data_IF_965636027035
#
_entry.id   IF_965636027035
#
_cell.length_a   1.000
_cell.length_b   1.000
_cell.length_c   1.000
_cell.angle_alpha   90.00
_cell.angle_beta   90.00
_cell.angle_gamma   90.00
#
_symmetry.space_group_name_H-M   'P 1'
#
loop_
_entity.id
_entity.type
_entity.pdbx_description
1 polymer ?
#
# COMPACT_ATOMS: atom_id res chain seq x y z
N UNK A 1 -7.65 8.60 -28.90
CA UNK A 1 -6.64 8.67 -28.94
C UNK A 1 -5.97 8.97 -27.47
N UNK A 2 -6.21 9.64 -26.67
CA UNK A 2 -5.27 9.88 -25.42
C UNK A 2 -5.49 8.71 -24.76
N UNK A 3 -6.64 7.92 -24.52
CA UNK A 3 -6.40 7.13 -24.01
C UNK A 3 -5.64 5.65 -23.91
N UNK A 4 -5.35 5.48 -25.37
CA UNK A 4 -4.47 4.15 -25.59
C UNK A 4 -3.07 4.87 -25.80
N UNK A 5 -2.85 6.07 -25.67
CA UNK A 5 -1.40 6.61 -25.78
C UNK A 5 -1.31 6.38 -24.00
N UNK A 6 -2.28 7.25 -23.11
CA UNK A 6 -2.28 6.91 -21.59
C UNK A 6 -1.95 5.25 -21.03
N UNK A 7 -2.40 4.60 -21.36
CA UNK A 7 -2.12 3.09 -21.68
C UNK A 7 -0.63 2.18 -21.45
N UNK A 8 -0.12 2.76 -23.15
CA UNK A 8 0.92 2.92 -23.39
C UNK A 8 2.25 3.22 -22.50
N UNK A 9 1.92 4.57 -22.77
CA UNK A 9 3.00 5.46 -21.28
C UNK A 9 2.92 5.02 -20.03
N UNK A 10 1.89 4.34 -19.65
CA UNK A 10 1.69 3.21 -18.35
C UNK A 10 2.19 2.31 -18.08
N UNK A 11 2.08 1.33 -18.84
CA UNK A 11 2.99 0.30 -18.99
C UNK A 11 4.37 0.20 -19.45
N UNK A 12 4.86 1.55 -20.01
CA UNK A 12 6.52 1.76 -20.39
C UNK A 12 7.08 2.40 -19.22
N UNK A 13 6.12 3.35 -18.43
CA UNK A 13 6.67 3.91 -17.36
C UNK A 13 6.76 2.76 -15.94
N UNK A 14 5.49 2.23 -15.83
CA UNK A 14 5.46 0.91 -14.89
C UNK A 14 6.76 -0.05 -15.13
N UNK A 15 6.91 -0.54 -16.52
CA UNK A 15 8.42 -1.73 -16.89
C UNK A 15 9.24 -1.22 -16.41
N UNK A 16 9.95 0.50 -17.03
CA UNK A 16 11.00 1.37 -16.58
C UNK A 16 11.57 1.18 -15.45
N UNK A 17 10.58 1.88 -14.49
CA UNK A 17 10.36 1.83 -12.77
C UNK A 17 10.78 -0.03 -12.35
N UNK A 18 10.04 -0.65 -12.68
CA UNK A 18 10.43 -1.95 -12.06
C UNK A 18 12.15 -2.60 -12.50
N UNK A 19 12.23 -2.29 -14.32
CA UNK A 19 13.28 -2.74 -14.35
C UNK A 19 14.72 -1.93 -13.42
N UNK A 20 14.59 -1.14 -13.28
CA UNK A 20 15.24 0.03 -12.76
C UNK A 20 16.11 -0.32 -10.99
N UNK A 21 14.42 -0.98 -10.29
CA UNK A 21 14.32 -1.83 -8.91
C UNK A 21 15.43 -3.49 -9.41
N UNK A 22 15.44 -3.86 -10.28
CA UNK A 22 16.05 -5.17 -10.70
C UNK A 22 17.08 -4.85 -10.67
N UNK A 23 18.11 -3.89 -11.19
CA UNK A 23 19.12 -3.33 -11.40
C UNK A 23 19.76 -2.68 -10.42
N UNK A 24 19.99 -2.75 -9.65
CA UNK A 24 20.40 -2.27 -8.34
C UNK A 24 22.11 -1.50 -8.42
N UNK A 25 22.88 -2.83 -9.67
CA UNK A 25 23.92 -1.70 -9.55
C UNK A 25 24.12 -0.79 -10.45
N UNK A 26 23.25 -0.51 -11.48
CA UNK A 26 23.49 0.86 -12.28
C UNK A 26 22.04 1.08 -13.35
N UNK A 27 20.82 0.93 -12.17
CA UNK A 27 19.42 1.91 -12.59
C UNK A 27 20.24 3.07 -11.42
N UNK A 28 20.64 3.84 -12.95
CA UNK A 28 20.95 5.75 -12.31
C UNK A 28 19.61 6.38 -12.08
N UNK A 29 19.67 7.08 -11.21
CA UNK A 29 18.65 8.22 -10.79
C UNK A 29 17.82 8.83 -11.68
N UNK A 30 18.69 8.88 -12.97
CA UNK A 30 17.99 9.48 -14.19
C UNK A 30 16.60 8.27 -14.50
N UNK A 31 16.92 6.79 -14.86
CA UNK A 31 15.87 5.67 -15.00
C UNK A 31 14.30 5.70 -14.32
N UNK A 32 14.79 5.82 -13.12
CA UNK A 32 13.84 6.19 -12.00
C UNK A 32 12.77 7.77 -11.86
N UNK A 33 14.18 8.47 -12.33
CA UNK A 33 13.54 9.93 -12.49
C UNK A 33 12.23 10.11 -13.81
N UNK A 34 12.98 9.27 -14.98
CA UNK A 34 12.26 9.31 -16.61
C UNK A 34 10.66 8.46 -16.30
N UNK A 35 11.08 7.14 -15.44
CA UNK A 35 9.81 6.68 -15.41
C UNK A 35 8.52 6.83 -15.04
N UNK A 36 8.76 7.96 -13.68
CA UNK A 36 7.98 8.76 -13.14
C UNK A 36 7.41 9.77 -13.75
N UNK A 37 8.32 10.69 -14.82
CA UNK A 37 7.64 11.28 -15.66
C UNK A 37 6.47 10.72 -16.59
N UNK A 38 7.05 9.67 -17.43
CA UNK A 38 6.66 8.97 -18.21
C UNK A 38 5.17 8.49 -17.54
N UNK A 39 4.76 8.34 -15.92
CA UNK A 39 3.68 7.79 -15.44
C UNK A 39 3.38 8.88 -15.32
N UNK A 40 3.46 10.20 -15.32
CA UNK A 40 2.56 11.80 -14.79
C UNK A 40 2.51 11.90 -16.36
N UNK A 41 3.27 11.91 -17.00
CA UNK A 41 2.47 12.23 -18.62
C UNK A 41 1.36 11.13 -19.04
N UNK A 42 1.20 10.04 -18.47
CA UNK A 42 0.29 8.96 -19.01
C UNK A 42 -0.62 9.26 -18.38
N UNK A 43 -0.87 10.01 -16.63
CA UNK A 43 -1.82 10.56 -16.21
C UNK A 43 -2.51 11.98 -16.54
N UNK A 44 -2.13 12.75 -17.25
CA UNK A 44 -2.24 13.78 -18.40
C UNK A 44 -3.06 13.46 -19.03
N UNK A 45 -2.62 12.76 -19.95
CA UNK A 45 -3.75 11.78 -21.20
C UNK A 45 -5.09 11.19 -20.55
N UNK A 46 -5.06 10.50 -19.43
CA UNK A 46 -5.99 10.42 -18.89
C UNK A 46 -7.07 11.44 -18.58
N UNK A 47 -6.33 12.19 -17.99
CA UNK A 47 -7.35 13.38 -17.76
C UNK A 47 -8.03 14.26 -18.69
N UNK A 48 -6.82 14.34 -19.89
CA UNK A 48 -7.35 14.96 -21.31
C UNK A 48 -8.55 14.09 -22.20
N UNK A 49 -8.57 12.57 -21.81
CA UNK A 49 -9.38 12.09 -22.52
C UNK A 49 -10.54 11.42 -21.50
N UNK A 50 -10.91 11.88 -20.06
CA UNK A 50 -12.08 11.35 -19.65
C UNK A 50 -12.52 12.30 -18.53
N UNK A 51 -11.58 13.81 -18.56
CA UNK A 51 -11.92 14.61 -17.68
C UNK A 51 -10.97 14.62 -16.45
N UNK A 52 -10.46 15.07 -15.56
CA UNK A 52 -9.92 15.22 -14.40
C UNK A 52 -9.89 14.05 -13.16
N UNK A 53 -10.88 14.25 -12.90
CA UNK A 53 -12.09 13.32 -11.65
C UNK A 53 -11.50 11.85 -12.57
N UNK A 54 -12.48 11.92 -13.55
CA UNK A 54 -12.74 9.76 -13.93
C UNK A 54 -11.18 9.81 -14.04
N UNK A 55 -10.35 10.43 -15.07
CA UNK A 55 -8.88 10.49 -15.80
C UNK A 55 -7.74 10.11 -14.52
N UNK A 56 -7.96 10.90 -13.21
CA UNK A 56 -7.22 10.55 -12.54
C UNK A 56 -7.52 9.39 -12.00
N UNK A 57 -8.41 9.07 -11.33
CA UNK A 57 -8.98 7.29 -10.97
C UNK A 57 -8.89 6.49 -11.72
N UNK A 58 -9.24 6.46 -12.89
CA UNK A 58 -8.62 5.46 -14.15
C UNK A 58 -7.71 5.12 -14.39
N UNK A 59 -6.76 6.21 -14.11
CA UNK A 59 -5.12 6.34 -14.48
C UNK A 59 -4.25 5.51 -12.88
N UNK A 60 -5.01 6.16 -11.91
CA UNK A 60 -4.44 5.41 -10.63
C UNK A 60 -4.40 3.73 -10.59
N UNK A 61 -5.95 3.58 -10.90
CA UNK A 61 -6.00 2.57 -11.44
C UNK A 61 -5.27 1.64 -12.40
N UNK A 62 -5.34 1.86 -13.41
CA UNK A 62 -4.45 0.95 -14.17
C UNK A 62 -3.03 1.17 -13.68
N UNK A 63 -2.21 1.95 -12.94
CA UNK A 63 -0.87 2.14 -12.36
C UNK A 63 -1.24 1.21 -11.37
N UNK A 64 -2.16 1.10 -10.79
CA UNK A 64 -2.25 -0.59 -9.15
C UNK A 64 -2.01 -1.81 -10.15
N UNK A 65 -3.03 -1.77 -11.15
CA UNK A 65 -3.11 -3.38 -11.75
C UNK A 65 -1.80 -3.41 -12.67
N UNK A 66 -0.90 -2.31 -12.91
CA UNK A 66 0.11 -2.73 -14.02
C UNK A 66 1.53 -2.84 -12.87
N UNK A 67 1.66 -2.06 -11.75
CA UNK A 67 2.34 -2.62 -10.90
C UNK A 67 1.85 -4.23 -9.99
N UNK A 68 0.51 -4.34 -9.84
CA UNK A 68 0.61 -5.73 -9.27
C UNK A 68 0.09 -6.83 -10.58
N UNK A 69 0.04 -6.46 -11.42
CA UNK A 69 0.92 -7.75 -12.77
C UNK A 69 2.69 -7.98 -12.73
N UNK A 70 3.45 -6.70 -12.44
CA UNK A 70 4.47 -6.92 -12.37
C UNK A 70 5.07 -7.20 -11.30
N UNK A 71 4.44 -7.43 -9.66
CA UNK A 71 4.88 -7.77 -8.58
C UNK A 71 4.52 -9.67 -9.00
N UNK A 72 3.12 -10.00 -9.63
CA UNK A 72 2.94 -11.11 -9.75
C UNK A 72 3.84 -12.01 -10.62
N UNK A 73 4.27 -11.43 -11.79
CA UNK A 73 5.05 -11.99 -12.79
C UNK A 73 6.95 -12.31 -12.04
N UNK A 74 7.03 -11.14 -11.24
CA UNK A 74 8.25 -11.49 -10.34
C UNK A 74 7.94 -12.31 -8.81
N UNK A 75 6.55 -12.30 -8.53
CA UNK A 75 6.65 -13.42 -7.45
C UNK A 75 6.66 -14.88 -8.06
N UNK A 76 6.30 -15.22 -9.19
CA UNK A 76 5.92 -16.67 -10.04
C UNK A 76 7.86 -16.87 -10.55
N UNK A 77 8.42 -15.81 -11.07
CA UNK A 77 10.02 -16.28 -10.65
C UNK A 77 10.48 -16.54 -9.50
N UNK A 78 10.77 -15.46 -8.42
CA UNK A 78 11.09 -15.81 -7.29
C UNK A 78 10.45 -17.31 -6.47
N UNK A 79 9.56 -17.58 -6.85
CA UNK A 79 8.78 -18.81 -6.81
C UNK A 79 9.36 -20.29 -7.19
N UNK A 80 9.49 -19.58 -8.38
CA UNK A 80 10.63 -20.86 -9.45
C UNK A 80 11.84 -21.27 -8.96
N UNK A 81 12.65 -20.14 -8.91
CA UNK A 81 13.70 -20.19 -8.15
C UNK A 81 14.36 -20.18 -6.91
N UNK A 82 13.24 -20.13 -5.50
CA UNK A 82 13.18 -20.89 -4.82
C UNK A 82 12.88 -22.41 -4.61
N UNK A 83 11.66 -23.03 -5.17
CA UNK A 83 12.10 -24.34 -5.65
C UNK A 83 12.97 -24.74 -6.39
N UNK A 84 13.80 -24.38 -7.49
CA UNK A 84 14.77 -25.37 -8.17
C UNK A 84 15.99 -24.77 -6.81
N UNK A 85 16.10 -24.17 -6.05
CA UNK A 85 16.34 -24.29 -4.49
C UNK A 85 16.47 -24.83 -3.20
N UNK A 86 15.35 -24.92 -3.04
CA UNK A 86 14.58 -25.73 -2.09
C UNK A 86 14.87 -27.24 -2.71
N UNK A 87 14.60 -27.74 -3.74
CA UNK A 87 15.10 -29.36 -4.35
C UNK A 87 16.12 -29.50 -3.82
N UNK A 88 17.64 -28.79 -3.85
CA UNK A 88 18.67 -28.77 -3.18
C UNK A 88 18.82 -28.39 -1.39
N UNK A 89 18.26 -27.89 -0.89
CA UNK A 89 17.92 -27.44 0.26
C UNK A 89 16.66 -27.70 1.28
N UNK A 90 16.57 -28.41 2.17
CA UNK A 90 15.51 -28.34 2.87
C UNK A 90 15.56 -27.27 4.05
N UNK A 91 14.24 -26.40 3.43
CA UNK A 91 13.70 -25.78 4.38
C UNK A 91 13.22 -25.95 5.88
N UNK A 92 14.01 -25.84 7.03
CA UNK A 92 12.88 -26.55 8.35
C UNK A 92 11.83 -24.96 8.47
N UNK A 93 11.47 -25.37 8.55
CA UNK A 93 9.77 -24.44 9.31
C UNK A 93 9.95 -24.71 10.89
N UNK A 94 10.71 -24.02 11.92
CA UNK A 94 10.56 -24.35 12.89
C UNK A 94 8.97 -23.86 13.28
N UNK A 95 8.97 -24.96 14.46
CA UNK A 95 7.17 -24.55 14.99
C UNK A 95 6.84 -23.54 15.88
N UNK A 96 8.31 -23.27 16.15
CA UNK A 96 8.80 -22.33 17.36
C UNK A 96 7.92 -20.40 17.14
N UNK A 97 7.64 -20.42 15.50
CA UNK A 97 6.86 -18.96 14.73
C UNK A 97 5.61 -18.85 15.15
N UNK A 98 4.58 -20.18 14.92
CA UNK A 98 3.16 -19.67 15.34
C UNK A 98 2.29 -18.65 16.24
N UNK A 99 3.16 -18.33 17.19
CA UNK A 99 2.37 -17.40 18.13
C UNK A 99 2.68 -16.14 18.11
N UNK A 100 4.04 -15.93 17.36
CA UNK A 100 4.58 -14.92 17.11
C UNK A 100 3.72 -14.50 15.58
N UNK A 101 3.43 -15.49 14.85
CA UNK A 101 2.96 -14.51 13.63
C UNK A 101 1.19 -14.26 13.79
N UNK A 102 0.98 -15.20 15.07
CA UNK A 102 -0.69 -14.81 15.02
C UNK A 102 -0.49 -14.13 15.89
N UNK A 103 0.11 -13.66 16.24
CA UNK A 103 -0.26 -12.03 17.57
C UNK A 103 0.29 -11.12 16.86
N UNK A 104 1.41 -11.12 15.42
CA UNK A 104 1.58 -9.92 14.28
C UNK A 104 0.05 -9.92 13.65
N UNK A 105 -0.48 -10.93 12.90
CA UNK A 105 -1.51 -11.37 12.20
C UNK A 105 -2.72 -10.31 13.20
N UNK A 106 -3.45 -10.77 14.49
CA UNK A 106 -4.37 -10.19 15.67
C UNK A 106 -3.62 -8.80 15.54
N UNK A 107 -2.70 -8.44 15.52
CA UNK A 107 -2.30 -6.65 15.52
C UNK A 107 -2.31 -5.98 14.53
N UNK A 108 -1.95 -6.81 13.19
CA UNK A 108 -1.60 -5.65 12.33
C UNK A 108 -2.91 -5.78 11.52
N UNK A 109 -3.86 -6.41 11.73
CA UNK A 109 -5.77 -6.58 10.91
C UNK A 109 -6.18 -6.18 11.30
N UNK A 110 -7.01 -7.05 12.45
CA UNK A 110 -7.91 -6.36 13.61
C UNK A 110 -7.64 -4.92 14.33
N UNK A 111 -6.38 -5.41 14.70
CA UNK A 111 -6.26 -4.31 15.75
C UNK A 111 -5.93 -2.59 15.39
N UNK A 112 -5.17 -2.87 14.31
CA UNK A 112 -4.43 -1.78 13.58
C UNK A 112 -6.01 -1.36 12.51
N UNK A 113 -6.69 -2.20 12.33
CA UNK A 113 -7.94 -1.76 10.92
C UNK A 113 -8.66 -0.78 12.12
N UNK A 114 -9.27 -1.32 13.22
CA UNK A 114 -9.66 -0.81 14.41
C UNK A 114 -9.29 0.20 15.15
N UNK A 115 -7.79 0.89 15.49
CA UNK A 115 -7.70 1.74 15.70
C UNK A 115 -7.56 2.84 14.54
N UNK A 116 -7.14 2.34 13.61
CA UNK A 116 -7.19 3.63 12.23
C UNK A 116 -8.69 4.02 11.96
N UNK A 117 -9.84 2.95 11.96
CA UNK A 117 -11.19 3.64 11.27
C UNK A 117 -11.63 4.49 12.62
N UNK A 118 -11.38 4.01 13.94
CA UNK A 118 -11.96 4.77 15.19
C UNK A 118 -10.99 6.45 15.38
N UNK A 119 -9.70 6.34 15.08
CA UNK A 119 -8.75 7.37 15.48
C UNK A 119 -9.18 7.92 13.78
N UNK A 120 -9.06 7.98 12.98
CA UNK A 120 -9.81 8.49 11.81
C UNK A 120 -11.32 9.10 11.55
N UNK A 121 -11.68 8.56 12.31
CA UNK A 121 -13.64 9.08 12.26
C UNK A 121 -13.25 10.37 13.98
N UNK A 122 -12.77 10.05 14.68
CA UNK A 122 -12.41 11.40 15.75
C UNK A 122 -11.57 12.40 15.14
N UNK A 123 -10.58 12.22 14.45
CA UNK A 123 -9.85 13.11 13.52
C UNK A 123 -10.57 14.11 12.82
N UNK A 124 -11.27 13.65 11.91
CA UNK A 124 -12.06 13.79 11.06
C UNK A 124 -13.46 15.16 11.89
N UNK A 125 -13.66 14.55 13.06
CA UNK A 125 -14.84 15.32 13.83
C UNK A 125 -14.37 16.59 14.78
N UNK A 126 -12.85 16.61 15.05
CA UNK A 126 -12.43 17.91 14.98
C UNK A 126 -12.27 19.05 13.79
N UNK A 127 -12.32 18.82 12.72
CA UNK A 127 -13.04 19.47 11.51
C UNK A 127 -14.01 20.57 11.41
N UNK A 128 -14.46 21.94 11.69
CA UNK A 128 -15.34 22.12 11.78
C UNK A 128 -16.00 22.22 9.76
N UNK A 129 -16.31 21.12 9.82
CA UNK A 129 -16.93 20.53 8.44
C UNK A 129 -17.93 20.01 8.46
N UNK A 130 -18.82 19.87 7.33
CA UNK A 130 -20.32 19.53 7.25
C UNK A 130 -19.89 18.15 7.10
N UNK A 131 -20.76 17.10 8.42
CA UNK A 131 -20.86 15.65 8.53
C UNK A 131 -20.62 14.93 7.59
N UNK A 132 -20.73 15.36 6.69
CA UNK A 132 -20.89 14.26 4.75
C UNK A 132 -19.37 14.54 4.20
N UNK A 133 -18.66 15.79 4.90
CA UNK A 133 -17.25 15.82 4.14
C UNK A 133 -16.55 15.02 5.24
N UNK A 134 -16.71 14.91 6.43
CA UNK A 134 -16.02 14.42 7.81
C UNK A 134 -15.99 12.65 7.87
N UNK A 135 -17.26 12.36 7.25
CA UNK A 135 -17.02 10.84 6.85
C UNK A 135 -16.58 10.74 5.88
N UNK A 136 -16.10 11.21 4.43
CA UNK A 136 -15.77 10.77 3.05
C UNK A 136 -14.84 10.94 3.32
N UNK A 137 -13.72 12.00 4.23
CA UNK A 137 -12.33 12.02 4.70
C UNK A 137 -11.84 11.27 5.80
N UNK A 138 -12.62 10.49 6.49
CA UNK A 138 -12.30 9.48 7.33
C UNK A 138 -12.26 8.25 6.72
N UNK A 139 -13.43 8.12 5.37
CA UNK A 139 -13.21 6.69 4.54
C UNK A 139 -11.75 6.88 4.06
N UNK A 140 -11.73 7.89 3.31
CA UNK A 140 -10.13 7.79 2.74
C UNK A 140 -8.62 7.87 3.22
N UNK A 141 -8.97 8.60 4.86
CA UNK A 141 -7.78 8.15 5.77
C UNK A 141 -7.65 7.43 6.10
N UNK A 142 -8.34 6.35 6.69
CA UNK A 142 -8.50 4.99 7.81
C UNK A 142 -7.59 3.80 6.75
N UNK A 143 -7.76 3.73 5.76
CA UNK A 143 -6.81 2.74 4.61
C UNK A 143 -5.41 2.62 4.67
N UNK A 144 -4.82 4.69 4.75
CA UNK A 144 -3.63 5.04 4.99
C UNK A 144 -3.20 5.16 6.34
N UNK A 145 -3.80 4.99 7.13
CA UNK A 145 -3.55 4.66 9.15
C UNK A 145 -3.80 3.93 9.40
N UNK A 146 -3.99 3.03 8.68
CA UNK A 146 -4.41 1.38 8.95
C UNK A 146 -2.57 0.75 8.16
N UNK A 147 -2.57 0.98 6.76
CA UNK A 147 -1.24 0.19 6.11
C UNK A 147 0.05 1.10 6.72
N UNK A 148 0.42 2.57 7.46
CA UNK A 148 1.13 2.83 8.44
C UNK A 148 1.62 2.07 9.71
N UNK A 149 0.13 1.78 10.34
CA UNK A 149 -0.09 1.18 11.83
C UNK A 149 0.13 -0.68 10.96
N UNK A 150 -0.27 -1.52 10.47
CA UNK A 150 0.39 -3.07 9.93
C UNK A 150 1.91 -2.41 9.75
N UNK A 151 1.84 -1.53 9.23
CA UNK A 151 3.57 -1.51 8.70
C UNK A 151 4.08 -1.46 9.88
N UNK A 152 4.27 -0.38 10.84
CA UNK A 152 5.15 -0.49 12.00
C UNK A 152 4.77 -1.91 13.25
N UNK A 153 3.70 -2.26 12.89
CA UNK A 153 3.42 -3.61 13.77
C UNK A 153 4.78 -4.97 13.37
N UNK A 154 4.55 -4.50 12.11
CA UNK A 154 5.57 -5.92 11.04
C UNK A 154 7.03 -5.61 11.44
N UNK A 155 7.45 -4.22 11.63
CA UNK A 155 8.60 -3.73 11.55
C UNK A 155 9.29 -3.56 12.97
N UNK A 156 8.59 -3.59 13.59
CA UNK A 156 8.82 -3.50 14.90
C UNK A 156 9.26 -4.88 15.41
N UNK A 157 10.79 -4.87 15.86
CA UNK A 157 11.61 -6.58 16.99
C UNK A 157 10.61 -6.58 18.29
N UNK A 158 9.22 -5.82 18.57
CA UNK A 158 8.82 -6.24 19.70
C UNK A 158 7.56 -6.08 19.59
N UNK A 159 6.41 -7.17 19.45
CA UNK A 159 5.32 -6.49 18.78
C UNK A 159 4.15 -6.13 19.86
N UNK A 160 4.30 -6.19 21.10
CA UNK A 160 3.58 -5.70 22.37
C UNK A 160 3.49 -3.83 22.18
N UNK A 161 4.37 -3.55 21.82
CA UNK A 161 4.79 -2.18 21.14
C UNK A 161 3.28 -1.69 20.64
N UNK A 162 3.24 -2.26 19.21
CA UNK A 162 2.43 -1.53 18.30
C UNK A 162 1.15 -1.95 18.96
N UNK A 163 0.90 -3.11 19.44
CA UNK A 163 -0.02 -3.87 20.02
C UNK A 163 -0.83 -2.21 21.25
N UNK A 164 -0.14 -2.14 22.22
CA UNK A 164 -0.25 -1.37 23.00
C UNK A 164 -1.11 0.47 22.42
N UNK A 165 0.30 0.10 21.92
CA UNK A 165 -0.50 2.03 20.72
C UNK A 165 -1.44 1.69 20.08
N UNK A 166 -1.69 1.09 19.21
CA UNK A 166 -3.17 1.01 18.42
C UNK A 166 -4.32 0.65 19.59
N UNK A 167 -3.76 -0.12 20.23
CA UNK A 167 -4.95 0.00 21.95
C UNK A 167 -5.08 0.86 22.64
N UNK A 168 -4.20 2.28 22.79
CA UNK A 168 -4.33 2.81 23.23
C UNK A 168 -5.31 4.14 22.31
N UNK A 169 -4.69 3.66 21.07
CA UNK A 169 -5.43 5.00 20.07
C UNK A 169 -6.86 4.69 19.01
N UNK A 170 -7.01 3.33 19.88
CA UNK A 170 -8.51 2.60 19.85
C UNK A 170 -9.47 3.10 20.79
N UNK A 171 -8.98 3.08 21.92
CA UNK A 171 -9.69 3.54 23.36
C UNK A 171 -9.63 4.62 23.59
N UNK A 172 -8.77 5.59 23.78
CA UNK A 172 -8.62 6.62 24.05
C UNK A 172 -9.84 7.47 23.12
N UNK A 173 -9.78 7.51 21.25
CA UNK A 173 -11.02 8.33 20.66
C UNK A 173 -12.64 7.47 20.87
N UNK A 174 -12.62 6.29 21.04
CA UNK A 174 -13.53 5.76 21.21
C UNK A 174 -14.15 6.19 22.48
N UNK A 175 -13.98 6.67 23.84
CA UNK A 175 -14.39 6.68 25.03
C UNK A 175 -14.90 8.52 24.93
N UNK A 176 -13.69 9.43 24.02
CA UNK A 176 -14.40 10.48 23.49
C UNK A 176 -15.31 10.66 22.46
N UNK A 177 -15.62 9.35 22.12
CA UNK A 177 -17.10 9.05 20.81
C UNK A 177 -18.17 8.95 21.23
N UNK A 178 -18.29 8.22 22.57
CA UNK A 178 -19.36 7.61 23.06
C UNK A 178 -19.57 8.20 24.22
N UNK A 179 -18.86 9.08 25.05
CA UNK A 179 -19.41 10.15 25.77
C UNK A 179 -20.21 11.28 25.74
#
# INVERSE_FOLDING_TARGET
MYLLTGVVLLAVGTAGLYWSWRRLRFAGAWLVTTSWLVIGMSLWAWCAGLGAEIGLAAGLLGLSLCGGALVALNLELRRRRALAEAATGRIEITPRSWGRHLLLFVVSVPLAGAAAIIGSVYLCRLLPWHPTNEMALAVFLAPVVWGLAAFWACADPRPARPALACLAFAALPAGLLYL
#
